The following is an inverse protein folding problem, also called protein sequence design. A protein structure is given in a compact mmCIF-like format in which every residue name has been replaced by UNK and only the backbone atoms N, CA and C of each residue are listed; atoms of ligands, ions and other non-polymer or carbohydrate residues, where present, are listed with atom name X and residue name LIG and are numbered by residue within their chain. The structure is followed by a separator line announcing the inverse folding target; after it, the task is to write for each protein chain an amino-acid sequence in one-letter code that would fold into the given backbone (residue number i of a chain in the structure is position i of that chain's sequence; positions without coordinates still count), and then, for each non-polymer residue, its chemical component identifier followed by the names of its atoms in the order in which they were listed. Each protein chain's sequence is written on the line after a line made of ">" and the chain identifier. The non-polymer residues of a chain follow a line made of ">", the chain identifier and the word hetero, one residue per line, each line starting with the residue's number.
data_IF_201310496344
#
_entry.id   IF_201310496344
#
_cell.length_a   1.000
_cell.length_b   1.000
_cell.length_c   1.000
_cell.angle_alpha   90.00
_cell.angle_beta   90.00
_cell.angle_gamma   90.00
#
_symmetry.space_group_name_H-M   'P 1'
#
loop_
_entity.id
_entity.type
_entity.pdbx_description
1 polymer ?
#
# COMPACT_ATOMS: atom_id res chain seq x y z
N UNK A 1 -1.48 -1.07 -25.05
CA UNK A 1 -1.50 -2.20 -23.67
C UNK A 1 -1.66 -1.75 -22.59
N UNK A 2 -3.16 -1.88 -22.22
CA UNK A 2 -3.62 -0.83 -21.43
C UNK A 2 -3.74 -1.25 -19.91
N UNK A 3 -3.46 -0.70 -18.66
CA UNK A 3 -3.55 -0.46 -17.56
C UNK A 3 -3.29 -1.48 -16.63
N UNK A 4 -2.68 -0.53 -15.54
CA UNK A 4 -2.86 -1.61 -14.46
C UNK A 4 -4.01 -1.85 -13.40
N UNK A 5 -5.11 -1.22 -13.66
CA UNK A 5 -6.22 -1.31 -12.67
C UNK A 5 -7.79 -1.46 -13.55
N UNK A 6 -7.54 -1.03 -14.74
CA UNK A 6 -8.97 -0.77 -15.53
C UNK A 6 -9.09 -1.85 -17.03
N UNK A 7 -8.07 -2.49 -17.40
CA UNK A 7 -7.99 -3.28 -18.56
C UNK A 7 -8.44 -4.37 -18.30
N UNK A 8 -7.93 -4.82 -16.99
CA UNK A 8 -8.50 -6.49 -16.87
C UNK A 8 -10.14 -6.88 -16.13
N UNK A 9 -10.81 -6.21 -16.39
CA UNK A 9 -12.50 -6.10 -16.19
C UNK A 9 -13.12 -5.38 -17.04
N UNK A 10 -12.83 -5.43 -18.55
CA UNK A 10 -13.72 -4.94 -19.59
C UNK A 10 -13.77 -6.04 -20.54
N UNK A 11 -14.47 -6.70 -20.23
CA UNK A 11 -15.74 -7.71 -20.80
C UNK A 11 -16.83 -8.13 -20.52
N UNK A 12 -17.70 -7.92 -21.31
CA UNK A 12 -19.50 -7.09 -20.95
C UNK A 12 -19.80 -8.73 -21.10
N UNK A 13 -20.58 -9.63 -21.01
CA UNK A 13 -21.70 -10.86 -20.96
C UNK A 13 -22.63 -10.89 -19.89
N UNK A 14 -23.80 -11.58 -19.75
CA UNK A 14 -24.74 -10.64 -19.31
C UNK A 14 -25.83 -11.18 -18.31
N UNK A 15 -26.55 -10.13 -18.05
CA UNK A 15 -27.57 -10.38 -16.89
C UNK A 15 -28.63 -11.49 -16.84
N UNK A 16 -28.69 -12.25 -16.48
CA UNK A 16 -30.32 -13.15 -16.77
C UNK A 16 -30.45 -13.19 -15.08
N UNK A 17 -32.04 -12.04 -14.62
CA UNK A 17 -32.30 -12.05 -13.58
C UNK A 17 -33.66 -13.46 -13.58
N UNK A 18 -33.80 -13.59 -11.98
CA UNK A 18 -34.75 -14.62 -11.47
C UNK A 18 -34.86 -14.73 -10.28
N UNK A 19 -35.99 -14.19 -9.14
CA UNK A 19 -36.44 -13.32 -7.97
C UNK A 19 -36.12 -14.01 -6.87
N UNK A 20 -36.61 -13.30 -5.42
CA UNK A 20 -36.38 -13.50 -4.53
C UNK A 20 -37.66 -14.17 -3.46
N UNK A 21 -37.36 -15.36 -2.44
CA UNK A 21 -38.23 -15.51 -1.74
C UNK A 21 -38.07 -15.44 0.14
N UNK A 22 -39.30 -14.61 0.53
CA UNK A 22 -39.51 -13.87 1.96
C UNK A 22 -39.41 -15.18 2.84
N UNK A 23 -39.21 -14.59 4.06
CA UNK A 23 -38.78 -15.18 5.55
C UNK A 23 -40.16 -15.89 5.94
N UNK A 24 -40.16 -16.96 6.42
CA UNK A 24 -41.36 -17.52 7.64
C UNK A 24 -40.78 -17.76 9.11
N UNK A 25 -41.03 -16.39 9.91
CA UNK A 25 -41.01 -16.50 11.26
C UNK A 25 -41.54 -17.69 12.46
N UNK A 26 -40.98 -18.19 13.14
CA UNK A 26 -42.23 -18.64 14.49
C UNK A 26 -41.21 -18.62 15.73
N UNK A 27 -41.57 -18.35 16.93
CA UNK A 27 -40.92 -17.88 18.24
C UNK A 27 -40.50 -18.81 18.73
N UNK A 28 -39.33 -18.95 19.67
CA UNK A 28 -39.23 -19.69 20.79
C UNK A 28 -38.97 -18.75 21.94
N UNK A 29 -38.81 -19.15 23.43
CA UNK A 29 -39.31 -18.15 24.30
C UNK A 29 -37.87 -18.72 25.85
N UNK A 30 -37.35 -17.57 26.31
CA UNK A 30 -36.79 -17.49 27.76
C UNK A 30 -35.71 -18.13 28.37
N UNK A 31 -34.58 -17.37 28.26
CA UNK A 31 -34.05 -17.25 29.55
C UNK A 31 -33.37 -16.19 29.74
N UNK A 32 -33.38 -15.90 30.69
CA UNK A 32 -32.56 -14.59 31.88
C UNK A 32 -31.79 -15.42 32.48
N UNK A 33 -30.46 -15.07 32.11
CA UNK A 33 -29.02 -14.91 32.86
C UNK A 33 -28.62 -13.80 32.96
N UNK A 34 -28.27 -13.38 34.46
CA UNK A 34 -27.31 -12.45 34.41
C UNK A 34 -25.73 -12.87 34.53
N UNK A 35 -24.85 -12.33 33.42
CA UNK A 35 -23.62 -12.82 33.91
C UNK A 35 -22.32 -11.14 33.77
N UNK A 36 -21.94 -10.72 35.16
CA UNK A 36 -20.95 -10.27 35.10
C UNK A 36 -19.95 -10.15 34.04
N UNK A 37 -19.99 -8.62 33.61
CA UNK A 37 -19.15 -8.14 31.80
C UNK A 37 -17.87 -7.43 32.93
N UNK A 38 -16.29 -8.07 32.93
CA UNK A 38 -15.14 -7.95 33.26
C UNK A 38 -14.09 -8.90 32.37
N UNK A 39 -13.94 -8.65 31.35
CA UNK A 39 -12.65 -9.46 30.78
C UNK A 39 -12.54 -9.20 29.47
N UNK A 40 -12.79 -7.51 28.85
CA UNK A 40 -12.35 -7.04 27.68
C UNK A 40 -10.88 -7.03 27.42
N UNK A 41 -10.17 -7.68 27.80
CA UNK A 41 -8.39 -7.13 27.72
C UNK A 41 -7.65 -8.23 26.51
N UNK A 42 -8.16 -9.29 26.80
CA UNK A 42 -7.39 -10.26 26.55
C UNK A 42 -7.57 -10.50 25.38
N UNK A 43 -8.81 -10.68 24.87
CA UNK A 43 -9.50 -10.94 23.33
C UNK A 43 -9.24 -9.88 22.39
N UNK A 44 -8.66 -8.90 22.56
CA UNK A 44 -8.62 -7.28 21.63
C UNK A 44 -6.61 -7.78 21.76
N UNK A 45 -5.87 -8.22 22.53
CA UNK A 45 -4.11 -8.46 22.24
C UNK A 45 -4.23 -9.74 21.35
N UNK A 46 -5.03 -10.77 21.55
CA UNK A 46 -5.42 -11.86 20.65
C UNK A 46 -5.48 -11.84 19.08
N UNK A 47 -6.31 -11.19 19.17
CA UNK A 47 -6.74 -10.71 17.25
C UNK A 47 -6.09 -9.91 16.72
N UNK A 48 -5.57 -8.63 17.23
CA UNK A 48 -4.08 -7.88 17.09
C UNK A 48 -2.94 -8.64 16.57
N UNK A 49 -2.66 -9.64 17.25
CA UNK A 49 -1.79 -10.74 17.02
C UNK A 49 -1.85 -11.35 16.03
N UNK A 50 -3.19 -12.00 15.46
CA UNK A 50 -3.78 -12.59 14.29
C UNK A 50 -3.61 -12.09 13.37
N UNK A 51 -4.30 -11.04 13.49
CA UNK A 51 -4.26 -9.93 12.01
C UNK A 51 -2.71 -9.91 11.60
N UNK A 52 -2.14 -9.30 12.12
CA UNK A 52 -0.38 -8.87 11.70
C UNK A 52 0.26 -10.05 11.37
N UNK A 53 -0.12 -11.20 12.24
CA UNK A 53 0.69 -12.56 11.67
C UNK A 53 0.50 -13.10 10.43
N UNK A 54 -1.07 -12.79 9.86
CA UNK A 54 -1.57 -13.35 8.25
C UNK A 54 -0.95 -11.73 7.72
N UNK A 55 -1.05 -10.70 7.86
CA UNK A 55 -0.50 -9.50 7.29
C UNK A 55 1.39 -9.94 7.06
N UNK A 56 2.11 -10.60 7.58
CA UNK A 56 3.61 -10.52 7.61
C UNK A 56 3.31 -11.99 6.51
N UNK A 57 2.65 -12.93 6.10
CA UNK A 57 2.66 -14.09 5.41
C UNK A 57 2.78 -13.94 4.09
N UNK A 58 2.35 -12.98 3.58
CA UNK A 58 2.56 -12.69 2.09
C UNK A 58 2.50 -13.66 1.30
N UNK A 59 1.40 -14.80 1.16
CA UNK A 59 1.40 -15.99 1.33
C UNK A 59 0.99 -16.39 -0.54
N UNK A 60 0.88 -15.35 -1.17
CA UNK A 60 0.65 -15.52 -3.03
C UNK A 60 2.22 -15.13 -3.46
N UNK A 61 3.02 -14.25 -3.12
CA UNK A 61 4.45 -14.27 -3.59
C UNK A 61 5.19 -15.01 -3.58
N UNK A 62 6.42 -15.41 -4.49
CA UNK A 62 7.81 -15.64 -4.12
C UNK A 62 8.51 -15.13 -2.59
N UNK A 63 9.11 -16.38 -2.42
CA UNK A 63 10.31 -16.16 -1.45
C UNK A 63 11.15 -14.93 -1.20
N UNK A 64 11.81 -14.13 -2.35
CA UNK A 64 12.45 -13.04 -2.70
C UNK A 64 11.59 -12.13 -2.80
N UNK A 65 10.43 -12.05 -3.01
CA UNK A 65 9.45 -10.66 -2.61
C UNK A 65 8.84 -11.19 -1.35
N UNK A 66 8.73 -12.13 -0.78
CA UNK A 66 8.26 -12.25 0.38
C UNK A 66 9.64 -11.36 1.54
N UNK A 67 10.66 -11.80 1.01
CA UNK A 67 11.66 -11.24 1.89
C UNK A 67 11.58 -10.02 2.30
N UNK A 68 12.02 -9.48 0.80
CA UNK A 68 11.85 -7.70 1.14
C UNK A 68 11.17 -7.13 1.37
N UNK A 69 9.34 -7.63 1.18
CA UNK A 69 8.28 -7.16 2.03
C UNK A 69 8.67 -6.73 3.19
N UNK A 70 8.84 -8.08 4.27
CA UNK A 70 9.22 -8.68 5.22
C UNK A 70 10.00 -7.40 6.02
N UNK A 71 11.12 -7.15 5.31
CA UNK A 71 12.79 -6.58 6.04
C UNK A 71 12.28 -5.19 5.34
N UNK A 72 11.68 -4.52 5.02
CA UNK A 72 11.33 -3.29 4.80
C UNK A 72 10.38 -2.80 5.72
N UNK A 73 9.04 -3.68 6.35
CA UNK A 73 8.48 -3.39 7.22
C UNK A 73 9.09 -3.51 8.55
N UNK A 74 10.12 -4.69 8.84
CA UNK A 74 11.05 -5.32 9.97
C UNK A 74 11.38 -3.68 10.01
N UNK A 75 12.32 -3.42 9.30
CA UNK A 75 13.41 -2.40 9.62
C UNK A 75 12.66 -0.64 9.61
N UNK A 76 11.43 -0.49 8.98
CA UNK A 76 10.40 0.56 9.10
C UNK A 76 10.17 0.33 11.02
N UNK A 77 9.82 -1.01 10.86
CA UNK A 77 9.10 -0.73 12.61
C UNK A 77 9.73 -0.60 13.84
N UNK A 78 11.24 -1.41 13.53
CA UNK A 78 12.15 -1.12 14.35
C UNK A 78 12.89 -0.20 14.63
N UNK A 79 12.41 0.50 13.62
CA UNK A 79 13.31 2.28 13.77
C UNK A 79 12.35 2.94 14.56
N UNK A 80 11.09 3.01 14.25
CA UNK A 80 10.08 3.73 14.58
C UNK A 80 9.61 3.44 15.87
N UNK A 81 9.96 2.09 16.68
CA UNK A 81 9.57 1.14 17.35
C UNK A 81 8.66 1.84 19.14
N UNK A 82 9.11 2.63 19.24
CA UNK A 82 8.49 3.84 20.12
C UNK A 82 7.77 4.95 19.99
N UNK A 83 8.00 4.63 19.06
CA UNK A 83 7.10 6.21 17.98
C UNK A 83 5.78 5.86 17.51
N UNK A 84 5.40 4.32 17.02
CA UNK A 84 4.38 3.79 16.41
C UNK A 84 3.30 3.11 17.27
N UNK A 85 2.11 3.66 17.13
CA UNK A 85 0.89 3.18 17.69
C UNK A 85 0.78 1.58 17.26
N UNK A 86 0.20 0.64 18.37
CA UNK A 86 -0.47 -0.86 18.02
C UNK A 86 -1.87 -0.62 16.78
N UNK A 87 -1.63 -1.36 15.50
CA UNK A 87 -3.24 -1.09 14.79
C UNK A 87 -4.30 -1.26 15.52
N UNK A 88 -5.34 -0.55 14.76
CA UNK A 88 -6.44 -0.27 15.78
C UNK A 88 -7.32 -0.96 14.64
N UNK A 89 -7.15 -1.33 13.48
CA UNK A 89 -8.19 -1.75 12.52
C UNK A 89 -8.54 -3.10 13.08
N UNK A 90 -10.12 -2.51 12.72
CA UNK A 90 -11.12 -4.01 12.71
C UNK A 90 -10.48 -5.40 12.21
N UNK A 91 -10.60 -6.51 12.85
CA UNK A 91 -10.33 -7.64 12.48
C UNK A 91 -10.39 -7.60 10.90
N UNK A 92 -12.13 -7.51 10.77
CA UNK A 92 -12.28 -7.89 9.19
C UNK A 92 -11.90 -6.80 8.33
N UNK A 93 -11.41 -6.11 8.44
CA UNK A 93 -10.34 -5.11 7.68
C UNK A 93 -9.20 -5.36 7.40
N UNK A 94 -8.38 -5.89 8.65
CA UNK A 94 -6.71 -6.67 8.80
C UNK A 94 -6.95 -7.84 7.85
N UNK A 95 -7.89 -8.49 7.90
CA UNK A 95 -8.27 -9.38 6.69
C UNK A 95 -9.44 -9.82 6.07
N UNK A 96 -9.33 -9.75 4.87
CA UNK A 96 -10.71 -9.71 4.43
C UNK A 96 -11.15 -10.44 2.42
N UNK A 97 -11.99 -11.07 2.26
CA UNK A 97 -11.85 -11.64 1.09
C UNK A 97 -13.33 -11.74 0.54
N UNK A 98 -13.28 -11.81 -0.71
CA UNK A 98 -14.75 -12.05 -1.50
C UNK A 98 -15.64 -13.05 -1.26
N UNK A 99 -17.20 -13.08 -1.40
CA UNK A 99 -17.57 -14.08 -1.25
C UNK A 99 -17.14 -15.58 -1.69
N UNK A 100 -16.23 -15.78 -2.82
CA UNK A 100 -16.39 -16.85 -3.54
C UNK A 100 -14.53 -16.58 -3.21
N UNK A 101 -14.35 -16.20 -2.25
CA UNK A 101 -12.64 -17.13 -2.00
C UNK A 101 -11.67 -16.16 -2.95
N UNK A 102 -12.33 -15.88 -4.31
CA UNK A 102 -11.11 -15.66 -5.02
C UNK A 102 -10.21 -14.45 -5.20
N UNK A 103 -10.70 -13.41 -4.59
CA UNK A 103 -9.55 -12.11 -4.21
C UNK A 103 -10.02 -12.19 -2.44
N UNK A 104 -8.36 -11.91 -2.19
CA UNK A 104 -7.77 -11.84 -0.71
C UNK A 104 -7.10 -10.60 -0.83
N UNK A 105 -7.20 -10.07 0.70
CA UNK A 105 -6.52 -8.78 1.14
C UNK A 105 -6.26 -9.26 2.58
N UNK A 106 -4.86 -8.31 2.75
CA UNK A 106 -4.61 -8.14 4.64
C UNK A 106 -4.48 -6.20 4.33
N UNK A 107 -4.57 -5.72 5.00
CA UNK A 107 -3.89 -4.65 5.22
C UNK A 107 -4.10 -3.85 6.78
N UNK A 108 -2.19 -3.16 7.06
CA UNK A 108 -2.09 -2.91 8.57
C UNK A 108 -1.88 -1.53 8.60
N UNK A 109 -2.38 -0.76 9.44
CA UNK A 109 -2.09 0.97 9.51
C UNK A 109 -1.70 0.89 10.58
N UNK A 110 -0.40 1.16 11.08
CA UNK A 110 -0.21 1.78 12.04
C UNK A 110 0.39 3.60 12.32
N UNK A 111 -0.36 4.56 13.24
CA UNK A 111 -0.24 5.47 13.17
C UNK A 111 0.89 5.96 14.07
N UNK A 112 1.57 6.94 14.10
CA UNK A 112 2.76 7.82 14.59
C UNK A 112 2.27 8.38 16.09
N UNK A 113 2.68 7.83 17.33
CA UNK A 113 2.38 8.78 18.86
C UNK A 113 2.36 10.44 18.21
N UNK A 114 2.26 11.48 19.25
CA UNK A 114 2.12 12.63 19.76
C UNK A 114 3.99 13.35 19.12
N UNK A 115 4.59 12.93 19.50
CA UNK A 115 5.99 12.49 19.20
C UNK A 115 7.03 11.91 17.87
N UNK A 116 5.86 11.55 17.16
CA UNK A 116 6.20 10.85 15.85
C UNK A 116 6.72 11.97 14.75
N UNK A 117 7.50 12.17 13.67
CA UNK A 117 7.38 12.24 12.58
C UNK A 117 6.43 11.81 11.49
N UNK A 118 6.33 10.56 11.69
CA UNK A 118 5.18 9.45 11.07
C UNK A 118 3.83 9.71 11.77
N UNK A 119 3.03 10.42 10.28
CA UNK A 119 1.84 10.39 10.77
C UNK A 119 1.47 8.65 10.70
N UNK A 120 1.14 7.95 9.69
CA UNK A 120 0.86 6.53 10.01
C UNK A 120 1.99 5.86 8.52
N UNK A 121 1.85 4.56 9.00
CA UNK A 121 2.28 3.96 8.01
C UNK A 121 1.31 2.62 7.25
N UNK A 122 1.39 2.32 6.37
CA UNK A 122 0.42 1.54 5.57
C UNK A 122 0.91 0.62 4.91
N UNK A 123 0.39 -0.84 5.01
CA UNK A 123 1.16 -1.96 4.40
C UNK A 123 -0.08 -2.87 4.33
N UNK A 124 0.00 -3.41 2.91
CA UNK A 124 -1.15 -4.05 2.39
C UNK A 124 -0.24 -5.33 1.30
N UNK A 125 -1.30 -6.47 1.02
CA UNK A 125 -1.33 -7.55 -0.16
C UNK A 125 -2.69 -7.70 -0.21
N UNK A 126 -3.05 -7.42 -1.25
CA UNK A 126 -3.73 -8.37 -2.35
C UNK A 126 -3.57 -9.34 -3.42
N UNK A 127 -4.55 -10.09 -3.42
CA UNK A 127 -4.35 -11.38 -4.22
C UNK A 127 -5.70 -11.34 -4.94
N UNK A 128 -5.91 -12.19 -5.98
CA UNK A 128 -7.16 -11.88 -6.95
C UNK A 128 -6.80 -12.68 -8.05
N UNK A 129 -7.60 -14.16 -8.40
CA UNK A 129 -7.54 -14.83 -9.95
C UNK A 129 -8.40 -14.20 -10.14
N UNK A 130 -7.40 -14.00 -11.78
CA UNK A 130 -7.90 -13.33 -12.57
C UNK A 130 -9.00 -14.24 -13.68
N UNK A 131 -9.90 -13.83 -14.75
CA UNK A 131 -10.52 -14.53 -15.43
C UNK A 131 -9.74 -15.63 -16.46
N UNK A 132 -8.53 -15.16 -16.99
CA UNK A 132 -7.62 -15.52 -17.95
C UNK A 132 -6.82 -16.82 -17.38
N UNK A 133 -7.07 -17.35 -15.83
CA UNK A 133 -6.49 -18.30 -15.27
C UNK A 133 -4.80 -17.82 -14.98
N UNK A 134 -4.66 -16.66 -14.36
CA UNK A 134 -3.49 -16.07 -14.01
C UNK A 134 -4.13 -15.22 -12.35
N UNK A 135 -3.35 -14.55 -11.89
CA UNK A 135 -3.53 -14.00 -10.23
C UNK A 135 -2.73 -12.33 -10.34
N UNK A 136 -3.35 -11.82 -9.96
CA UNK A 136 -2.80 -10.34 -9.84
C UNK A 136 -2.52 -10.34 -8.24
N UNK A 137 -1.57 -9.91 -8.04
CA UNK A 137 -0.84 -10.06 -7.26
C UNK A 137 -0.27 -8.58 -6.46
N UNK A 138 -0.56 -7.92 -5.27
CA UNK A 138 0.00 -5.88 -5.13
C UNK A 138 0.56 -6.26 -3.54
N UNK A 139 1.45 -6.10 -3.66
CA UNK A 139 2.16 -5.93 -2.08
C UNK A 139 2.79 -4.30 -2.20
N UNK A 140 2.44 -3.65 -0.91
CA UNK A 140 2.85 -2.33 -0.91
C UNK A 140 3.43 -2.18 0.66
N UNK A 141 4.18 -1.49 0.71
CA UNK A 141 4.56 -0.55 1.93
C UNK A 141 4.16 0.89 1.46
N UNK A 142 3.60 2.06 2.42
CA UNK A 142 4.10 3.09 2.15
C UNK A 142 3.68 3.65 3.83
N UNK A 143 4.59 4.84 3.71
CA UNK A 143 4.80 5.85 5.09
C UNK A 143 4.72 7.38 4.89
N UNK A 144 3.64 8.05 5.44
CA UNK A 144 3.69 9.29 5.69
C UNK A 144 3.32 9.86 6.45
N UNK A 145 4.10 10.90 6.37
CA UNK A 145 5.01 12.11 7.53
C UNK A 145 3.79 13.28 7.81
N UNK A 146 3.96 13.73 8.61
CA UNK A 146 3.27 14.64 9.73
C UNK A 146 3.50 15.71 9.08
N UNK A 147 2.53 16.42 9.16
CA UNK A 147 2.42 18.35 9.17
C UNK A 147 4.00 19.02 9.84
N UNK A 148 4.71 18.43 10.77
CA UNK A 148 5.43 19.12 11.82
C UNK A 148 6.90 18.83 10.78
N UNK A 149 7.10 18.21 9.71
CA UNK A 149 8.19 18.38 8.64
C UNK A 149 7.38 18.01 7.32
N UNK A 150 7.83 18.93 6.14
CA UNK A 150 8.13 19.06 4.93
C UNK A 150 8.76 17.70 4.12
N UNK A 151 9.52 16.47 4.76
CA UNK A 151 10.74 15.83 3.80
C UNK A 151 9.53 15.01 3.18
N UNK A 152 10.00 14.29 2.30
CA UNK A 152 8.66 13.17 1.22
C UNK A 152 8.14 12.11 2.10
N UNK A 153 7.37 11.52 1.75
CA UNK A 153 7.02 10.06 1.89
C UNK A 153 7.31 9.09 1.58
N UNK A 154 7.37 7.83 1.69
CA UNK A 154 7.69 6.75 1.23
C UNK A 154 6.78 5.55 0.83
N UNK A 155 7.10 5.07 -0.61
CA UNK A 155 6.03 3.94 -1.30
C UNK A 155 6.80 3.39 -1.95
N UNK A 156 6.60 1.82 -1.56
CA UNK A 156 7.15 1.12 -2.44
C UNK A 156 5.50 -0.05 -3.23
N UNK A 157 5.57 0.30 -3.96
CA UNK A 157 4.80 -1.31 -4.63
C UNK A 157 5.02 -2.18 -5.54
N UNK A 158 4.59 -3.50 -5.61
CA UNK A 158 5.03 -4.48 -6.33
C UNK A 158 3.43 -4.99 -6.87
N UNK A 159 3.64 -5.21 -7.87
CA UNK A 159 2.56 -5.17 -9.12
C UNK A 159 2.61 -6.55 -9.91
N UNK A 160 2.62 -7.62 -10.17
CA UNK A 160 2.78 -9.10 -10.34
C UNK A 160 0.95 -9.04 -11.20
N UNK A 161 1.18 -9.46 -11.93
CA UNK A 161 -0.31 -9.90 -13.34
C UNK A 161 0.25 -11.36 -13.59
N UNK A 162 1.40 -11.91 -13.49
CA UNK A 162 1.94 -13.38 -13.79
C UNK A 162 3.28 -13.77 -13.09
N UNK A 163 3.96 -14.41 -13.27
CA UNK A 163 4.97 -15.01 -12.28
C UNK A 163 6.34 -14.44 -13.27
N UNK A 164 6.19 -13.81 -14.59
CA UNK A 164 7.26 -13.16 -15.17
C UNK A 164 7.03 -11.58 -15.85
N UNK A 165 6.01 -11.00 -15.21
CA UNK A 165 5.56 -9.79 -15.56
C UNK A 165 5.38 -8.84 -14.16
N UNK A 166 6.08 -8.23 -13.95
CA UNK A 166 6.33 -7.36 -12.78
C UNK A 166 6.18 -5.70 -12.73
N UNK A 167 5.31 -4.94 -12.49
CA UNK A 167 5.75 -3.55 -12.10
C UNK A 167 5.90 -3.27 -10.46
N UNK A 168 7.21 -2.75 -10.69
CA UNK A 168 7.72 -1.60 -9.30
C UNK A 168 7.16 -0.14 -9.19
N UNK A 169 6.65 0.35 -8.74
CA UNK A 169 7.06 1.88 -8.11
C UNK A 169 7.47 1.40 -6.84
N UNK A 170 8.55 2.34 -6.98
CA UNK A 170 9.53 2.93 -5.66
C UNK A 170 10.04 4.25 -5.92
N UNK A 171 9.19 5.41 -5.08
CA UNK A 171 9.33 6.57 -5.00
C UNK A 171 9.32 7.33 -3.51
N UNK A 172 10.26 8.27 -3.72
CA UNK A 172 10.30 9.12 -1.83
C UNK A 172 8.95 10.36 -3.03
N UNK A 173 7.33 10.65 -2.63
CA UNK A 173 6.65 11.19 -3.09
C UNK A 173 7.54 12.69 -2.32
N UNK A 174 7.31 13.90 -3.65
CA UNK A 174 7.81 15.50 -3.32
C UNK A 174 6.02 15.62 -2.13
N UNK A 175 6.31 16.09 -1.31
CA UNK A 175 5.32 17.48 -0.49
C UNK A 175 5.40 18.35 -0.90
N UNK A 176 6.30 19.03 -1.68
CA UNK A 176 6.38 20.64 -2.07
C UNK A 176 6.68 20.49 -3.48
N UNK A 177 5.81 21.70 -4.55
CA UNK A 177 5.95 21.42 -5.62
C UNK A 177 7.31 21.58 -6.05
N UNK A 178 8.16 21.32 -6.79
CA UNK A 178 9.84 21.16 -7.43
C UNK A 178 9.99 22.47 -8.14
N UNK A 179 9.17 22.60 -8.37
CA UNK A 179 9.37 23.96 -9.45
C UNK A 179 9.33 25.31 -9.11
N UNK A 180 8.19 25.25 -8.33
CA UNK A 180 8.41 26.55 -7.07
C UNK A 180 9.09 26.71 -5.70
N UNK A 181 10.28 25.36 -5.60
CA UNK A 181 10.75 24.87 -4.77
C UNK A 181 12.26 24.48 -5.08
N UNK A 182 12.98 25.11 -5.47
CA UNK A 182 13.85 24.11 -6.08
C UNK A 182 15.01 23.79 -4.90
N UNK A 183 15.11 24.16 -4.13
CA UNK A 183 16.26 23.88 -3.00
C UNK A 183 15.41 23.26 -1.87
N UNK A 184 14.09 22.53 -2.47
CA UNK A 184 13.48 21.12 -1.85
C UNK A 184 13.95 19.86 -2.79
N UNK A 185 14.03 20.71 -3.81
CA UNK A 185 14.52 19.35 -5.03
C UNK A 185 15.78 19.28 -5.11
N UNK A 186 16.85 19.84 -5.24
CA UNK A 186 18.08 19.78 -4.28
C UNK A 186 18.36 18.80 -2.96
N UNK A 187 18.03 19.28 -2.13
CA UNK A 187 17.82 18.67 -0.93
C UNK A 187 17.55 17.45 -0.99
N UNK A 188 16.54 16.89 -1.54
CA UNK A 188 15.62 15.53 -1.07
C UNK A 188 16.31 14.93 -2.37
N UNK A 189 16.37 15.06 -3.84
CA UNK A 189 16.40 14.18 -4.46
C UNK A 189 17.98 14.00 -5.42
N UNK A 190 18.72 15.46 -6.11
CA UNK A 190 19.94 15.48 -6.23
C UNK A 190 20.85 15.49 -5.20
N UNK A 191 21.04 15.96 -3.99
CA UNK A 191 21.94 15.58 -2.81
C UNK A 191 21.83 14.20 -2.25
N UNK A 192 20.92 13.34 -2.62
CA UNK A 192 20.70 11.83 -2.33
C UNK A 192 20.99 11.16 -3.29
N UNK A 193 21.28 11.84 -4.33
CA UNK A 193 21.62 10.44 -5.38
C UNK A 193 20.74 9.63 -5.44
N UNK A 194 19.57 10.07 -5.64
CA UNK A 194 18.07 8.75 -5.65
C UNK A 194 18.41 8.57 -7.30
N UNK A 195 18.76 8.78 -8.06
CA UNK A 195 18.30 8.69 -9.63
C UNK A 195 19.04 7.50 -10.01
N UNK A 196 20.11 7.52 -9.11
CA UNK A 196 21.20 6.35 -9.52
C UNK A 196 20.68 5.08 -9.40
N UNK A 197 19.70 4.94 -8.68
CA UNK A 197 19.10 3.32 -7.92
C UNK A 197 18.54 3.26 -9.30
N UNK A 198 17.28 3.94 -9.61
CA UNK A 198 16.46 4.06 -11.15
C UNK A 198 17.52 3.82 -12.43
N UNK A 199 18.46 4.85 -12.95
CA UNK A 199 19.76 4.14 -13.48
C UNK A 199 20.29 2.87 -13.58
N UNK A 200 20.72 2.65 -12.14
CA UNK A 200 21.20 0.86 -11.88
C UNK A 200 20.13 -0.35 -12.47
N UNK A 201 18.36 -0.18 -12.40
CA UNK A 201 17.76 -1.15 -12.76
C UNK A 201 17.40 -1.04 -14.25
N UNK A 202 17.66 0.18 -14.85
CA UNK A 202 17.75 0.36 -16.33
C UNK A 202 18.31 0.05 -17.06
N UNK A 203 19.90 -0.69 -16.38
CA UNK A 203 21.01 -1.58 -17.16
C UNK A 203 20.52 -3.07 -17.14
N UNK A 204 19.32 -3.09 -16.34
CA UNK A 204 19.05 -4.70 -16.49
C UNK A 204 18.39 -4.68 -17.95
N UNK A 205 18.22 -6.14 -19.12
CA UNK A 205 17.87 -5.91 -20.19
C UNK A 205 15.64 -6.52 -19.97
N UNK A 206 15.51 -7.05 -18.98
CA UNK A 206 14.17 -6.70 -18.63
C UNK A 206 13.36 -6.18 -18.07
N UNK A 207 14.28 -4.67 -17.82
CA UNK A 207 14.11 -4.03 -17.30
C UNK A 207 13.18 -2.53 -18.46
N UNK A 208 11.78 -2.06 -18.56
CA UNK A 208 11.47 -1.22 -18.90
C UNK A 208 10.96 -0.05 -18.51
N UNK A 209 10.84 1.44 -18.71
CA UNK A 209 10.13 2.31 -17.57
C UNK A 209 8.59 1.98 -18.02
N UNK A 210 7.53 1.83 -16.97
CA UNK A 210 6.39 1.83 -16.51
C UNK A 210 5.87 3.27 -16.45
N UNK A 211 4.53 3.78 -17.48
CA UNK A 211 3.68 4.85 -17.55
C UNK A 211 2.36 4.18 -16.61
N UNK A 212 2.42 5.25 -15.87
CA UNK A 212 1.08 4.72 -15.04
C UNK A 212 -0.41 5.56 -15.86
N UNK A 213 -1.08 4.32 -16.03
CA UNK A 213 -2.60 5.42 -17.01
C UNK A 213 -2.81 6.38 -16.57
N UNK A 214 -2.78 6.84 -14.88
CA UNK A 214 -3.10 8.36 -14.54
C UNK A 214 -2.30 9.15 -14.46
N UNK A 215 -2.52 9.97 -15.26
CA UNK A 215 -1.71 11.26 -15.49
C UNK A 215 -1.41 11.94 -14.02
N UNK A 216 -2.57 12.05 -13.07
CA UNK A 216 -2.32 12.45 -11.77
C UNK A 216 -1.10 11.62 -11.43
N UNK A 217 -1.01 10.04 -11.01
CA UNK A 217 0.01 9.62 -10.51
C UNK A 217 1.49 10.02 -11.13
N UNK A 218 1.26 10.09 -11.88
CA UNK A 218 2.44 10.68 -13.05
C UNK A 218 2.68 12.02 -12.53
N UNK A 219 1.92 13.17 -11.92
CA UNK A 219 2.19 14.47 -11.56
C UNK A 219 2.88 14.75 -9.92
N UNK A 220 2.40 13.19 -9.10
CA UNK A 220 3.13 13.31 -8.20
C UNK A 220 4.18 12.20 -7.75
N UNK A 221 4.44 11.49 -8.64
CA UNK A 221 5.94 10.82 -8.47
C UNK A 221 6.82 11.82 -8.38
N UNK A 222 7.95 11.88 -7.56
CA UNK A 222 9.33 12.49 -7.93
C UNK A 222 9.65 12.11 -9.15
N UNK A 223 10.66 13.25 -9.88
CA UNK A 223 11.53 13.12 -10.98
C UNK A 223 12.44 11.71 -10.72
N UNK A 224 13.21 11.62 -9.61
CA UNK A 224 13.82 10.05 -9.03
C UNK A 224 13.22 8.87 -8.92
N UNK A 225 11.57 8.93 -9.38
CA UNK A 225 11.00 7.79 -9.07
C UNK A 225 11.07 6.24 -9.67
N UNK A 226 11.54 5.51 -8.86
CA UNK A 226 11.34 4.63 -9.97
C UNK A 226 10.37 3.54 -10.52
N UNK A 227 9.84 3.96 -11.84
CA UNK A 227 8.64 3.28 -11.92
C UNK A 227 8.77 2.59 -13.10
N UNK A 228 9.03 1.49 -12.96
CA UNK A 228 9.30 0.11 -13.81
C UNK A 228 8.44 -1.12 -13.93
N UNK A 229 8.50 -1.55 -15.27
CA UNK A 229 8.16 -3.21 -15.63
C UNK A 229 9.40 -3.72 -16.02
N UNK A 230 9.06 -4.94 -15.79
CA UNK A 230 9.68 -6.36 -15.74
C UNK A 230 9.17 -7.01 -16.19
N UNK A 231 9.83 -7.42 -17.68
CA UNK A 231 9.62 -9.02 -18.56
C UNK A 231 9.90 -10.17 -18.59
N UNK A 232 10.36 -10.72 -17.87
CA UNK A 232 11.38 -12.03 -18.06
C UNK A 232 10.65 -13.30 -18.82
N UNK A 233 9.82 -13.17 -19.60
CA UNK A 233 9.29 -14.34 -20.75
C UNK A 233 10.53 -15.43 -20.98
N UNK A 234 11.89 -14.79 -21.20
CA UNK A 234 12.51 -15.46 -21.98
C UNK A 234 13.57 -16.22 -21.17
N UNK A 235 13.53 -15.60 -19.73
CA UNK A 235 14.59 -16.02 -18.43
C UNK A 235 13.71 -17.34 -17.55
N UNK A 236 12.35 -16.92 -17.89
CA UNK A 236 11.15 -17.27 -16.95
C UNK A 236 11.23 -16.95 -15.77
N UNK A 237 10.44 -17.98 -14.51
CA UNK A 237 10.56 -17.13 -13.39
C UNK A 237 11.36 -17.05 -12.57
N UNK A 238 12.83 -18.40 -12.59
CA UNK A 238 13.43 -18.30 -11.79
C UNK A 238 14.58 -16.71 -12.36
N UNK A 239 14.43 -16.22 -13.33
CA UNK A 239 15.21 -14.60 -13.28
C UNK A 239 14.31 -13.57 -13.35
N UNK A 240 13.24 -13.42 -12.82
CA UNK A 240 12.23 -13.12 -12.11
C UNK A 240 12.73 -13.11 -10.44
N UNK A 241 12.99 -13.73 -9.81
CA UNK A 241 13.42 -13.50 -8.59
C UNK A 241 14.74 -13.78 -8.19
N UNK A 242 15.09 -13.95 -9.33
CA UNK A 242 16.88 -13.68 -9.12
C UNK A 242 17.08 -11.75 -9.25
N UNK A 243 16.23 -11.42 -10.44
CA UNK A 243 16.13 -9.55 -10.20
C UNK A 243 15.82 -9.13 -9.04
N UNK A 244 14.59 -9.81 -8.24
CA UNK A 244 14.28 -9.27 -7.43
C UNK A 244 14.92 -9.42 -5.89
N UNK A 245 15.81 -10.62 -6.08
CA UNK A 245 16.54 -10.60 -4.50
C UNK A 245 18.09 -9.46 -5.22
N UNK A 246 18.52 -9.87 -6.38
CA UNK A 246 19.70 -9.50 -6.47
C UNK A 246 20.28 -8.18 -7.29
N UNK A 247 18.86 -7.17 -7.35
CA UNK A 247 18.18 -5.82 -7.48
C UNK A 247 17.37 -4.96 -6.87
N UNK A 248 16.53 -5.50 -7.33
CA UNK A 248 14.90 -4.40 -6.29
C UNK A 248 15.21 -4.24 -4.74
N UNK A 249 15.76 -5.45 -4.41
CA UNK A 249 15.66 -6.02 -2.53
C UNK A 249 16.85 -4.53 -2.62
N UNK A 250 18.22 -5.21 -2.85
CA UNK A 250 19.10 -4.21 -2.40
C UNK A 250 18.38 -2.78 -2.22
N UNK A 251 18.66 -2.33 -3.82
CA UNK A 251 17.90 -1.07 -4.22
C UNK A 251 16.47 -0.31 -2.93
N UNK A 252 15.78 -1.41 -2.86
CA UNK A 252 14.52 -0.66 -1.86
C UNK A 252 14.96 -0.79 -0.82
N UNK A 253 16.04 -1.42 0.18
CA UNK A 253 16.72 -1.28 1.43
C UNK A 253 17.55 0.03 1.48
N UNK A 254 18.36 0.40 0.06
CA UNK A 254 18.95 1.59 -0.01
C UNK A 254 18.17 3.21 0.10
N UNK A 255 17.12 2.93 -0.66
CA UNK A 255 16.01 3.99 -1.22
C UNK A 255 15.34 4.72 0.24
N UNK A 256 15.08 2.88 1.16
CA UNK A 256 14.13 3.46 2.35
C UNK A 256 15.49 3.91 3.40
N UNK A 257 16.67 3.59 3.20
CA UNK A 257 17.64 3.72 3.98
C UNK A 257 17.58 5.42 4.16
N UNK A 258 17.80 5.80 3.04
CA UNK A 258 17.46 7.33 2.11
C UNK A 258 16.56 8.05 2.97
N UNK A 259 15.32 7.12 3.20
CA UNK A 259 13.97 8.30 3.37
C UNK A 259 14.27 8.03 5.14
N UNK A 260 14.49 6.82 5.91
CA UNK A 260 14.78 6.85 6.95
C UNK A 260 15.47 8.06 7.54
N UNK A 261 17.02 8.07 7.07
CA UNK A 261 17.92 8.82 7.99
C UNK A 261 17.91 10.94 7.01
N UNK A 262 17.34 10.36 5.90
CA UNK A 262 17.38 12.21 5.19
C UNK A 262 15.83 12.56 5.28
N UNK A 263 14.61 11.69 5.68
CA UNK A 263 13.43 12.43 5.73
C UNK A 263 13.10 12.24 7.17
N UNK A 264 12.54 10.81 7.45
CA UNK A 264 12.03 10.82 8.64
C UNK A 264 12.60 11.10 9.77
N UNK A 265 13.51 10.85 9.62
CA UNK A 265 14.89 10.84 11.21
C UNK A 265 15.10 12.42 11.46
N UNK A 266 15.11 13.21 10.72
CA UNK A 266 15.81 14.67 9.94
C UNK A 266 14.80 15.31 10.73
N UNK A 267 15.48 16.04 11.49
CA UNK A 267 15.01 17.25 12.19
C UNK A 267 14.65 18.55 11.08
N UNK A 268 13.63 18.87 11.05
CA UNK A 268 12.74 20.54 10.23
C UNK A 268 12.37 21.13 10.58
N UNK A 269 12.47 22.44 10.64
CA UNK A 269 11.44 23.41 11.47
C UNK A 269 10.79 23.79 10.23
N UNK A 270 9.23 23.70 10.32
CA UNK A 270 8.64 24.76 9.07
C UNK A 270 7.81 25.53 9.76
N UNK A 271 7.60 26.80 8.84
CA UNK A 271 6.77 28.43 9.23
C UNK A 271 5.55 27.66 9.04
N UNK A 272 4.59 28.46 9.75
CA UNK A 272 3.36 28.32 9.98
C UNK A 272 2.39 27.98 8.32
N UNK A 273 2.85 29.08 7.78
CA UNK A 273 2.47 29.12 6.34
C UNK A 273 2.80 27.86 5.25
N UNK A 274 3.82 27.43 5.51
CA UNK A 274 4.45 26.03 4.81
C UNK A 274 3.60 24.84 5.41
N UNK A 275 3.14 24.69 6.54
CA UNK A 275 2.75 23.71 7.38
C UNK A 275 0.90 23.70 6.78
N UNK A 276 0.65 25.12 6.41
CA UNK A 276 -1.07 25.30 5.88
C UNK A 276 -0.79 24.77 4.77
N UNK A 277 -0.05 24.75 3.86
CA UNK A 277 0.61 24.07 2.11
C UNK A 277 0.34 23.03 2.30
N UNK A 278 1.17 22.60 3.27
CA UNK A 278 1.42 21.12 3.36
C UNK A 278 0.19 20.25 3.29
N UNK A 279 -0.86 20.93 4.10
CA UNK A 279 -2.03 20.18 4.90
C UNK A 279 -3.11 20.05 3.58
N UNK A 280 -3.08 21.49 3.24
CA UNK A 280 -3.84 21.47 1.54
C UNK A 280 -3.61 20.47 0.23
N UNK A 281 -1.99 20.22 0.38
CA UNK A 281 -1.24 19.51 -0.64
C UNK A 281 -1.64 18.04 -0.03
N UNK A 282 -1.34 17.55 0.71
CA UNK A 282 -0.99 16.31 1.53
C UNK A 282 -2.68 15.62 1.19
N UNK A 283 -3.77 16.75 1.90
CA UNK A 283 -4.98 16.29 1.77
C UNK A 283 -5.70 15.45 0.42
N UNK A 284 -5.20 16.60 -0.13
CA UNK A 284 -5.28 16.20 -2.03
C UNK A 284 -4.89 15.34 -2.48
N UNK A 285 -3.79 15.06 -2.30
CA UNK A 285 -3.23 13.98 -3.02
C UNK A 285 -3.70 12.44 -2.29
N UNK A 286 -4.07 12.86 -1.12
CA UNK A 286 -4.24 11.50 -0.03
C UNK A 286 -6.01 10.96 -0.75
N UNK A 287 -6.83 12.21 -1.13
CA UNK A 287 -8.21 12.35 -1.54
C UNK A 287 -7.99 11.43 -2.90
N UNK A 288 -7.57 12.06 -3.56
CA UNK A 288 -6.96 11.98 -5.52
C UNK A 288 -6.81 10.19 -5.10
N UNK A 289 -5.56 9.86 -4.68
CA UNK A 289 -5.07 8.48 -4.47
C UNK A 289 -6.36 7.44 -4.13
N UNK A 290 -6.89 7.58 -3.02
CA UNK A 290 -8.10 6.53 -2.70
C UNK A 290 -9.29 6.88 -4.16
N UNK A 291 -9.41 8.16 -4.31
CA UNK A 291 -10.36 8.19 -5.91
C UNK A 291 -10.20 7.13 -7.22
N UNK A 292 -8.51 7.61 -7.20
CA UNK A 292 -7.73 6.63 -8.34
C UNK A 292 -7.46 5.34 -8.29
N UNK A 293 -6.82 5.14 -7.35
CA UNK A 293 -6.49 3.29 -7.24
C UNK A 293 -7.42 2.56 -6.43
N UNK A 294 -8.23 2.98 -5.40
CA UNK A 294 -9.00 2.06 -4.76
C UNK A 294 -11.01 2.08 -5.43
N UNK A 295 -11.08 3.67 -5.52
CA UNK A 295 -12.38 3.94 -5.84
C UNK A 295 -13.47 2.88 -6.66
N UNK A 296 -12.55 2.73 -7.71
CA UNK A 296 -13.14 2.10 -8.95
C UNK A 296 -12.78 0.14 -9.03
N UNK A 297 -11.83 0.18 -8.33
CA UNK A 297 -11.36 -1.41 -8.20
C UNK A 297 -11.69 -2.11 -7.12
N UNK A 298 -11.49 -1.60 -6.21
CA UNK A 298 -12.14 -2.37 -4.35
C UNK A 298 -13.30 -3.09 -4.54
N UNK A 299 -14.46 -2.01 -5.04
CA UNK A 299 -15.71 -2.86 -5.11
C UNK A 299 -15.82 -3.74 -6.40
N UNK A 300 -15.26 -3.87 -7.16
CA UNK A 300 -14.89 -4.96 -8.17
C UNK A 300 -14.29 -6.38 -7.77
N UNK A 301 -13.29 -6.28 -7.45
CA UNK A 301 -12.76 -7.45 -6.52
C UNK A 301 -13.14 -7.61 -5.47
N UNK A 302 -13.90 -7.49 -4.18
CA UNK A 302 -14.16 -7.48 -2.94
C UNK A 302 -15.75 -7.60 -2.97
N UNK A 303 -16.33 -7.08 -3.79
CA UNK A 303 -18.12 -6.28 -3.83
C UNK A 303 -18.18 -5.47 -2.89
N UNK A 304 -19.32 -4.42 -3.09
CA UNK A 304 -19.81 -2.93 -2.64
C UNK A 304 -19.64 -3.21 -1.17
N UNK A 305 -20.44 -4.03 -0.63
CA UNK A 305 -20.12 -4.22 1.11
C UNK A 305 -18.69 -4.22 1.82
N UNK A 306 -17.85 -4.96 1.55
CA UNK A 306 -15.99 -5.11 1.95
C UNK A 306 -15.72 -3.46 1.50
N UNK A 307 -15.63 -3.50 0.08
CA UNK A 307 -15.18 -2.45 0.06
C UNK A 307 -15.58 -0.56 0.59
N UNK A 308 -16.70 -0.89 1.25
CA UNK A 308 -17.52 0.51 2.26
C UNK A 308 -17.06 0.45 3.04
N UNK A 309 -16.30 -0.97 3.73
CA UNK A 309 -16.08 -1.01 4.79
C UNK A 309 -14.44 -0.76 4.93
N UNK A 310 -13.89 -1.44 4.16
CA UNK A 310 -12.37 -1.17 4.29
C UNK A 310 -12.06 0.63 4.03
N UNK A 311 -12.65 1.09 2.94
CA UNK A 311 -12.02 2.02 1.71
C UNK A 311 -12.87 3.10 3.36
N UNK A 312 -13.74 3.08 3.55
CA UNK A 312 -14.74 3.76 5.35
C UNK A 312 -13.21 3.96 6.34
N UNK A 313 -12.89 2.41 7.04
CA UNK A 313 -11.48 2.97 7.28
C UNK A 313 -10.54 3.42 7.24
N UNK A 314 -10.15 3.00 5.81
CA UNK A 314 -8.83 4.03 4.87
C UNK A 314 -9.03 5.26 5.07
N UNK A 315 -10.32 5.57 5.18
CA UNK A 315 -10.16 7.21 5.00
C UNK A 315 -10.24 8.29 6.28
N UNK A 316 -10.92 7.51 7.40
CA UNK A 316 -10.29 7.68 8.90
C UNK A 316 -8.76 8.04 9.18
N UNK A 317 -7.87 7.26 8.71
CA UNK A 317 -6.18 7.37 8.52
C UNK A 317 -6.26 8.65 7.52
N UNK A 318 -6.44 9.07 6.66
CA UNK A 318 -6.45 9.75 5.37
C UNK A 318 -7.03 11.09 5.97
N UNK A 319 -7.92 11.21 6.84
CA UNK A 319 -8.26 12.42 6.78
C UNK A 319 -9.86 13.04 6.12
N UNK A 320 -9.82 11.95 5.07
CA UNK A 320 -11.00 12.32 3.79
C UNK A 320 -11.72 11.67 3.56
#
# INVERSE_FOLDING_TARGET
>A
MDVAFRSFIHSPLPFISSPPSLPSSRPSRVQISALSSSSSSSSLMDSQSEGRSKFMEFPFVSAPHKNLMVDLLATVENRFQSQLLPCTLPPDVQYYQNQNGIAQASLQIRSGNDNSPIDFILGSWIHSELPTGGALNITSLSAYLKRSTDAPNFVIELIQSSPTKLVLILDLPPRKDLVLWPDYLQTFYEQTQLDTHRQALEKIPEVQPYFSSSLYIRSVAAPTAIMVRIETQDGGVERMEEIIKNHIDPISKEVLGIWLDHCACARRELGDSERVYLEKRDGLIRKKTIEIDLGSSFPRLFGQEIADRVLGSIREFFAV
#
